data_IF_550709899557
#
_entry.id   IF_550709899557
#
_cell.length_a   1.000
_cell.length_b   1.000
_cell.length_c   1.000
_cell.angle_alpha   90.00
_cell.angle_beta   90.00
_cell.angle_gamma   90.00
#
_symmetry.space_group_name_H-M   'P 1'
#
loop_
_entity.id
_entity.type
_entity.pdbx_description
1 polymer ?
#
# COMPACT_ATOMS: atom_id res chain seq x y z
N UNK A 1 -14.26 7.33 5.80
CA UNK A 1 -13.91 8.22 6.93
C UNK A 1 -14.95 7.16 8.32
N UNK A 2 -15.87 6.53 7.91
CA UNK A 2 -16.54 5.46 8.80
C UNK A 2 -15.35 4.31 9.52
N UNK A 3 -14.54 4.15 8.38
CA UNK A 3 -14.12 2.94 8.75
C UNK A 3 -12.39 2.65 9.45
N UNK A 4 -12.00 4.43 9.30
CA UNK A 4 -10.52 4.78 9.78
C UNK A 4 -10.46 5.08 11.14
N UNK A 5 -11.39 5.39 11.92
CA UNK A 5 -11.41 6.58 12.93
C UNK A 5 -10.64 7.79 13.13
N UNK A 6 -10.28 8.17 11.77
CA UNK A 6 -9.81 9.30 11.65
C UNK A 6 -10.98 10.56 11.36
N UNK A 7 -11.22 11.15 12.44
CA UNK A 7 -11.89 12.69 12.07
C UNK A 7 -11.52 13.14 11.36
N UNK A 8 -11.46 13.85 10.04
CA UNK A 8 -11.22 14.47 8.84
C UNK A 8 -12.39 15.55 8.96
N UNK A 9 -12.18 16.42 8.41
CA UNK A 9 -13.33 17.43 8.26
C UNK A 9 -14.09 17.49 7.04
N UNK A 10 -15.22 17.87 7.71
CA UNK A 10 -16.05 17.70 6.28
C UNK A 10 -16.37 18.83 5.40
N UNK A 11 -17.00 18.30 4.31
CA UNK A 11 -17.31 18.88 2.70
C UNK A 11 -18.84 19.25 2.45
N UNK A 12 -18.91 20.11 1.73
CA UNK A 12 -20.77 20.17 1.48
C UNK A 12 -20.31 19.56 -0.36
N UNK A 13 -20.78 17.96 -0.57
CA UNK A 13 -20.50 17.24 -1.57
C UNK A 13 -21.66 17.63 -2.68
N UNK A 14 -22.95 17.95 -1.73
CA UNK A 14 -24.05 18.24 -2.73
C UNK A 14 -23.67 20.12 -3.40
N UNK A 15 -22.90 21.08 -2.73
CA UNK A 15 -22.65 22.09 -3.13
C UNK A 15 -21.66 21.91 -4.27
N UNK A 16 -20.70 21.34 -4.09
CA UNK A 16 -19.92 21.25 -5.23
C UNK A 16 -20.64 20.31 -6.23
N UNK A 17 -21.39 19.41 -6.26
CA UNK A 17 -21.93 18.90 -7.72
C UNK A 17 -23.02 19.89 -8.18
N UNK A 18 -23.49 21.08 -7.47
CA UNK A 18 -24.32 21.93 -7.66
C UNK A 18 -23.54 22.99 -8.59
N UNK A 19 -21.99 22.92 -8.29
CA UNK A 19 -21.39 24.21 -8.63
C UNK A 19 -21.07 23.74 -10.38
N UNK A 20 -20.42 22.48 -10.34
CA UNK A 20 -20.33 22.04 -11.62
C UNK A 20 -21.08 22.00 -12.77
N UNK A 21 -20.59 22.69 -13.95
CA UNK A 21 -21.25 22.81 -15.28
C UNK A 21 -20.17 22.72 -16.53
N UNK A 22 -20.63 21.89 -17.57
CA UNK A 22 -20.41 21.83 -18.47
C UNK A 22 -20.09 22.71 -19.52
N UNK A 23 -19.02 22.92 -20.21
CA UNK A 23 -18.72 24.40 -21.13
C UNK A 23 -19.16 24.40 -22.72
N UNK A 24 -19.13 24.80 -23.40
CA UNK A 24 -19.54 24.77 -24.66
C UNK A 24 -18.95 23.89 -25.74
N UNK A 25 -17.41 23.79 -24.92
CA UNK A 25 -16.46 23.10 -25.51
C UNK A 25 -16.21 21.67 -24.80
N UNK A 26 -17.11 21.13 -23.88
CA UNK A 26 -16.96 19.36 -23.38
C UNK A 26 -16.47 19.64 -21.85
N UNK A 27 -15.57 20.86 -21.76
CA UNK A 27 -14.70 20.75 -20.58
C UNK A 27 -15.61 21.19 -19.25
N UNK A 28 -15.00 20.31 -18.23
CA UNK A 28 -16.06 20.69 -16.70
C UNK A 28 -15.51 22.29 -16.15
N UNK A 29 -15.98 22.81 -16.00
CA UNK A 29 -15.90 24.11 -14.57
C UNK A 29 -16.67 24.07 -13.57
N UNK A 30 -16.52 24.92 -12.93
CA UNK A 30 -16.66 24.92 -11.37
C UNK A 30 -17.68 26.38 -11.76
N UNK A 31 -18.63 27.00 -11.15
CA UNK A 31 -19.06 28.67 -10.64
C UNK A 31 -18.64 28.81 -9.65
N UNK A 32 -18.09 30.04 -9.56
CA UNK A 32 -17.51 31.04 -8.48
C UNK A 32 -17.60 30.66 -6.91
N UNK A 33 -18.89 31.03 -7.31
CA UNK A 33 -20.16 30.63 -5.61
C UNK A 33 -19.88 29.07 -4.99
N UNK A 34 -19.17 27.61 -5.95
CA UNK A 34 -18.65 26.58 -5.40
C UNK A 34 -17.56 26.66 -4.73
N UNK A 35 -16.26 27.78 -5.21
CA UNK A 35 -15.34 27.62 -4.91
C UNK A 35 -14.86 27.40 -3.19
N UNK A 36 -15.14 27.87 -2.34
CA UNK A 36 -15.57 27.46 -0.98
C UNK A 36 -15.39 25.93 -1.01
N UNK A 37 -16.56 25.38 -1.28
CA UNK A 37 -16.71 23.89 -0.88
C UNK A 37 -15.78 23.05 -1.73
N UNK A 38 -15.09 23.54 -2.96
CA UNK A 38 -14.52 22.80 -3.61
C UNK A 38 -12.68 23.03 -2.64
N UNK A 39 -12.45 24.13 -2.47
CA UNK A 39 -11.21 23.98 -1.11
C UNK A 39 -11.60 23.08 0.05
N UNK A 40 -12.74 23.05 0.45
CA UNK A 40 -12.66 22.73 1.68
C UNK A 40 -12.66 20.81 1.20
N UNK A 41 -13.38 20.37 0.16
CA UNK A 41 -12.83 19.28 -0.53
C UNK A 41 -11.52 18.84 -0.96
N UNK A 42 -11.01 19.78 -1.57
CA UNK A 42 -9.08 19.34 -1.16
C UNK A 42 -8.67 19.32 -0.26
N UNK A 43 -8.90 20.25 0.83
CA UNK A 43 -8.39 20.67 2.28
C UNK A 43 -8.53 18.84 2.73
N UNK A 44 -9.88 18.64 2.90
CA UNK A 44 -10.11 17.39 3.38
C UNK A 44 -9.48 15.83 2.57
N UNK A 45 -9.56 16.23 1.31
CA UNK A 45 -8.03 15.05 0.89
C UNK A 45 -7.44 14.86 1.37
N UNK A 46 -6.78 16.08 1.49
CA UNK A 46 -5.11 16.18 1.90
C UNK A 46 -5.37 15.60 3.13
N UNK A 47 -5.73 16.22 4.10
CA UNK A 47 -6.14 15.71 5.21
C UNK A 47 -6.07 13.53 5.43
N UNK A 48 -7.09 13.03 4.62
CA UNK A 48 -7.45 12.00 4.17
C UNK A 48 -6.11 10.73 3.90
N UNK A 49 -5.09 11.41 3.18
CA UNK A 49 -4.39 11.10 2.48
C UNK A 49 -3.32 10.97 3.58
N UNK A 50 -2.62 12.13 4.26
CA UNK A 50 -1.60 12.43 5.43
C UNK A 50 -2.14 11.44 6.12
N UNK A 51 -3.64 11.34 7.11
CA UNK A 51 -3.72 10.90 8.08
C UNK A 51 -3.99 9.00 7.57
N UNK A 52 -4.64 8.82 6.88
CA UNK A 52 -5.12 7.55 6.69
C UNK A 52 -4.47 6.49 5.44
N UNK A 53 -3.97 7.39 4.48
CA UNK A 53 -3.30 6.24 3.13
C UNK A 53 -2.07 6.47 3.45
N UNK A 54 -1.14 7.72 3.15
CA UNK A 54 -0.17 7.65 4.18
C UNK A 54 0.62 7.40 5.32
N UNK A 55 -0.17 7.04 6.05
CA UNK A 55 -0.11 6.45 7.84
C UNK A 55 0.64 5.25 7.82
N UNK A 56 1.57 5.61 8.99
CA UNK A 56 2.96 4.18 8.64
C UNK A 56 2.66 2.53 8.95
N UNK A 57 1.42 2.62 9.30
CA UNK A 57 0.53 1.23 9.39
C UNK A 57 0.58 0.85 8.14
N UNK A 58 -0.52 1.60 7.11
CA UNK A 58 -0.72 1.45 6.24
C UNK A 58 0.41 0.63 5.37
N UNK A 59 1.56 2.15 5.23
CA UNK A 59 2.39 1.60 4.68
C UNK A 59 3.43 0.52 4.88
N UNK A 60 3.60 -0.10 5.93
CA UNK A 60 3.83 -1.39 6.42
C UNK A 60 2.99 -2.68 6.24
N UNK A 61 1.54 -2.61 5.98
CA UNK A 61 0.86 -3.50 5.87
C UNK A 61 0.58 -3.80 4.32
N UNK A 62 1.15 -2.59 3.02
CA UNK A 62 1.47 -2.72 2.13
C UNK A 62 2.67 -3.58 1.60
N UNK A 63 3.53 -3.36 2.22
CA UNK A 63 5.11 -3.51 2.01
C UNK A 63 4.86 -5.15 2.35
N UNK A 64 4.15 -5.69 3.71
CA UNK A 64 4.59 -6.89 4.24
C UNK A 64 3.34 -7.93 3.26
N UNK A 65 2.28 -6.97 2.28
CA UNK A 65 1.58 -7.99 1.01
C UNK A 65 2.40 -7.76 -0.12
N UNK A 66 3.34 -7.06 -0.25
CA UNK A 66 4.15 -7.11 -1.50
C UNK A 66 5.53 -7.73 -1.41
N UNK A 67 6.09 -8.16 -0.25
CA UNK A 67 7.09 -9.04 0.36
C UNK A 67 6.80 -10.50 0.32
N UNK A 68 5.79 -10.97 1.07
CA UNK A 68 4.89 -11.66 1.18
C UNK A 68 4.32 -12.62 -0.39
N UNK A 69 3.78 -11.76 -1.49
CA UNK A 69 3.40 -12.43 -2.90
C UNK A 69 5.00 -12.73 -3.65
N UNK A 70 6.21 -11.61 -3.22
CA UNK A 70 7.50 -11.73 -3.90
C UNK A 70 7.94 -12.93 -3.54
N UNK A 71 7.78 -12.84 -2.07
CA UNK A 71 8.73 -14.82 -1.60
C UNK A 71 7.80 -15.71 -2.01
N UNK A 72 6.76 -15.43 -2.20
CA UNK A 72 5.44 -16.74 -2.70
C UNK A 72 5.86 -16.94 -4.39
N UNK A 73 6.17 -16.04 -4.92
CA UNK A 73 6.25 -16.45 -6.65
C UNK A 73 7.77 -16.69 -6.59
N UNK A 74 8.63 -16.32 -5.96
CA UNK A 74 9.83 -17.10 -5.94
C UNK A 74 9.53 -18.26 -5.19
N UNK A 75 9.26 -18.87 -4.65
CA UNK A 75 9.34 -19.96 -3.85
C UNK A 75 8.34 -21.00 -5.08
N UNK A 76 6.99 -20.99 -5.40
CA UNK A 76 6.63 -21.13 -6.88
C UNK A 76 7.65 -21.54 -7.60
N UNK A 77 8.15 -20.85 -8.20
CA UNK A 77 9.33 -20.77 -9.39
C UNK A 77 10.08 -21.97 -8.88
N UNK A 78 10.49 -22.01 -7.52
CA UNK A 78 11.30 -23.26 -7.33
C UNK A 78 10.98 -24.73 -6.47
N UNK A 79 9.57 -24.42 -7.28
CA UNK A 79 8.71 -25.40 -6.74
C UNK A 79 8.23 -26.47 -5.67
N UNK A 80 8.77 -25.32 -4.16
CA UNK A 80 8.49 -25.32 -3.40
C UNK A 80 7.44 -24.78 -2.48
N UNK A 81 6.15 -24.33 -3.26
CA UNK A 81 4.85 -23.68 -2.60
C UNK A 81 3.98 -24.08 -4.08
N UNK A 82 2.74 -24.59 -3.38
CA UNK A 82 1.97 -24.88 -4.98
C UNK A 82 0.91 -23.51 -4.42
N UNK A 83 0.48 -22.87 -5.48
CA UNK A 83 -0.50 -21.75 -5.51
C UNK A 83 -1.70 -21.99 -6.49
N UNK A 84 -2.42 -21.42 -5.73
CA UNK A 84 -3.74 -21.81 -6.19
C UNK A 84 -4.15 -21.00 -7.94
N UNK A 85 -4.78 -21.46 -8.67
CA UNK A 85 -4.87 -21.43 -9.81
C UNK A 85 -4.87 -19.75 -10.47
N UNK A 86 -5.87 -18.90 -9.66
CA UNK A 86 -6.08 -16.98 -9.69
C UNK A 86 -4.27 -16.62 -9.40
N UNK A 87 -3.75 -16.74 -8.35
CA UNK A 87 -2.63 -16.57 -7.83
C UNK A 87 -1.29 -16.86 -8.50
N UNK A 88 -1.53 -18.24 -9.11
CA UNK A 88 -0.21 -18.97 -9.71
C UNK A 88 -0.67 -17.99 -10.98
N UNK A 89 -1.56 -17.74 -11.92
CA UNK A 89 -2.10 -17.15 -13.24
C UNK A 89 -1.07 -15.25 -12.51
N UNK A 90 -1.74 -14.93 -11.58
CA UNK A 90 -1.18 -13.58 -11.11
C UNK A 90 0.53 -13.34 -11.03
N UNK A 91 0.92 -14.47 -9.73
CA UNK A 91 2.50 -14.33 -9.65
C UNK A 91 3.47 -14.98 -10.94
N UNK A 92 2.93 -15.86 -11.54
CA UNK A 92 3.94 -16.53 -12.56
C UNK A 92 3.46 -16.36 -13.83
N UNK A 93 2.77 -15.94 -14.16
CA UNK A 93 2.23 -15.86 -15.93
C UNK A 93 2.83 -14.30 -16.08
N UNK A 94 3.30 -14.11 -17.47
CA UNK A 94 3.89 -13.09 -17.81
C UNK A 94 2.20 -11.96 -18.06
N UNK A 95 1.26 -12.68 -18.40
CA UNK A 95 0.42 -11.61 -19.13
C UNK A 95 -0.99 -12.72 -18.30
N UNK A 96 -1.79 -11.90 -18.25
CA UNK A 96 -3.34 -12.20 -17.31
C UNK A 96 -4.69 -12.18 -18.91
N UNK A 97 -5.00 -13.24 -19.20
CA UNK A 97 -6.46 -12.88 -20.08
C UNK A 97 -7.58 -12.58 -18.94
N UNK A 98 -8.18 -12.04 -19.55
CA UNK A 98 -9.60 -10.78 -18.74
C UNK A 98 -10.36 -12.04 -17.89
N UNK A 99 -10.57 -12.81 -18.22
CA UNK A 99 -11.63 -13.98 -17.61
C UNK A 99 -10.40 -14.60 -16.08
N UNK A 100 -9.31 -14.64 -16.04
CA UNK A 100 -8.27 -14.88 -15.63
C UNK A 100 -8.17 -13.96 -14.23
N UNK A 101 -8.17 -12.35 -15.02
CA UNK A 101 -8.08 -11.37 -14.14
C UNK A 101 -9.23 -11.17 -13.28
N UNK A 102 -10.49 -11.44 -13.65
CA UNK A 102 -12.10 -11.13 -13.38
C UNK A 102 -12.07 -12.26 -12.02
N UNK A 103 -11.46 -13.46 -12.20
CA UNK A 103 -11.01 -14.87 -10.93
C UNK A 103 -10.69 -14.45 -10.30
N UNK A 104 -9.87 -13.53 -9.62
CA UNK A 104 -8.78 -13.35 -8.87
C UNK A 104 -9.77 -11.98 -7.95
N UNK A 105 -9.93 -12.18 -6.70
CA UNK A 105 -10.52 -12.19 -5.94
C UNK A 105 -9.68 -11.53 -3.99
N UNK A 106 -9.89 -10.89 -3.58
CA UNK A 106 -9.26 -10.40 -2.56
C UNK A 106 -9.66 -11.64 -1.39
N UNK A 107 -10.59 -12.43 -1.44
CA UNK A 107 -10.87 -13.54 -1.15
C UNK A 107 -9.24 -14.44 -1.12
N UNK A 108 -9.24 -14.76 -2.48
CA UNK A 108 -8.05 -15.46 -2.43
C UNK A 108 -6.45 -14.74 -1.87
N UNK A 109 -6.39 -13.59 -1.89
CA UNK A 109 -5.27 -13.49 -1.21
C UNK A 109 -5.14 -13.60 0.11
N UNK A 110 -6.29 -13.03 0.82
CA UNK A 110 -6.97 -13.63 2.06
C UNK A 110 -6.73 -15.07 2.34
N UNK A 111 -6.65 -15.78 1.88
CA UNK A 111 -6.94 -16.99 2.18
C UNK A 111 -5.50 -17.82 2.06
N UNK A 112 -4.95 -17.38 1.09
CA UNK A 112 -3.33 -17.48 0.87
C UNK A 112 -2.82 -16.98 2.25
N UNK A 113 -2.57 -15.79 2.31
CA UNK A 113 -2.16 -15.27 3.36
C UNK A 113 -2.38 -15.68 5.09
N UNK A 114 -3.41 -16.85 5.11
CA UNK A 114 -3.62 -17.60 6.48
C UNK A 114 -3.19 -18.71 5.67
N UNK A 115 -3.04 -19.34 4.98
CA UNK A 115 -2.21 -20.72 4.61
C UNK A 115 -0.85 -20.52 4.72
N UNK A 116 -0.13 -19.22 4.64
CA UNK A 116 1.24 -18.99 4.73
C UNK A 116 1.62 -18.76 5.64
N UNK A 117 0.80 -17.86 6.50
CA UNK A 117 1.01 -18.16 7.95
C UNK A 117 1.96 -19.02 8.58
N UNK A 118 1.40 -20.39 8.50
CA UNK A 118 1.79 -21.68 8.97
C UNK A 118 2.99 -22.33 8.16
N UNK A 119 3.35 -22.14 6.69
CA UNK A 119 4.13 -22.63 6.17
C UNK A 119 5.46 -22.67 6.45
N UNK A 120 6.13 -23.44 6.27
CA UNK A 120 7.90 -23.91 6.76
C UNK A 120 8.68 -22.75 6.32
N UNK A 121 8.64 -21.87 5.18
CA UNK A 121 9.30 -20.64 5.01
C UNK A 121 9.20 -19.43 5.87
N UNK A 122 10.13 -19.41 6.58
CA UNK A 122 10.08 -18.07 7.49
C UNK A 122 10.26 -17.02 7.12
N UNK A 123 10.66 -16.84 6.17
CA UNK A 123 10.30 -15.74 5.49
C UNK A 123 8.96 -15.26 5.13
N UNK A 124 7.80 -16.20 4.44
CA UNK A 124 6.74 -16.15 4.14
C UNK A 124 6.19 -15.97 5.01
N UNK A 125 6.15 -16.64 6.10
CA UNK A 125 5.16 -16.66 7.01
C UNK A 125 5.64 -16.17 8.22
N UNK A 126 6.39 -15.50 8.12
CA UNK A 126 6.66 -13.88 9.13
C UNK A 126 6.21 -12.72 8.60
N UNK A 127 5.99 -12.76 6.98
CA UNK A 127 4.96 -11.47 6.26
C UNK A 127 3.58 -12.17 6.59
N UNK A 128 3.28 -13.19 6.40
CA UNK A 128 2.21 -13.53 6.51
C UNK A 128 1.33 -13.41 7.52
N UNK A 129 1.83 -13.72 8.67
CA UNK A 129 1.56 -13.72 10.42
C UNK A 129 0.98 -12.37 10.84
N UNK A 130 2.16 -11.60 10.36
CA UNK A 130 2.12 -9.73 10.67
C UNK A 130 0.80 -9.57 10.25
N UNK A 131 0.58 -10.04 8.50
CA UNK A 131 -0.64 -9.43 7.99
C UNK A 131 -2.12 -10.04 8.49
N UNK A 132 -1.93 -11.05 8.82
CA UNK A 132 -3.06 -11.66 9.55
C UNK A 132 -3.62 -11.40 10.80
N UNK A 133 -2.80 -11.52 11.65
CA UNK A 133 -2.56 -11.08 13.40
C UNK A 133 -2.73 -9.82 13.35
N UNK A 134 -2.47 -9.12 12.16
CA UNK A 134 -2.20 -7.16 12.27
C UNK A 134 -1.58 -7.04 13.88
N UNK A 135 -0.29 -7.83 14.13
CA UNK A 135 0.83 -7.34 15.01
C UNK A 135 1.99 -7.79 14.69
N UNK A 136 2.80 -7.39 15.75
CA UNK A 136 4.49 -7.95 15.89
C UNK A 136 4.56 -6.95 14.82
N UNK A 137 4.02 -5.73 14.05
CA UNK A 137 4.57 -5.03 12.94
C UNK A 137 5.69 -4.40 13.60
N UNK A 138 7.03 -4.46 12.16
CA UNK A 138 8.18 -3.80 12.71
C UNK A 138 7.92 -2.11 12.93
N UNK A 139 9.33 -1.73 14.11
CA UNK A 139 9.04 -0.04 14.07
C UNK A 139 9.64 0.91 12.40
N UNK A 140 8.35 1.57 12.17
CA UNK A 140 8.94 2.90 11.09
C UNK A 140 10.02 3.13 11.52
N UNK A 141 11.13 3.94 10.87
CA UNK A 141 11.82 4.91 11.19
C UNK A 141 11.22 5.84 10.34
N UNK A 142 11.17 7.14 10.54
CA UNK A 142 11.06 8.03 9.06
C UNK A 142 12.02 8.87 9.23
N UNK A 143 12.58 8.74 8.13
CA UNK A 143 13.76 9.54 7.66
C UNK A 143 13.42 10.39 6.38
N UNK A 144 14.10 11.87 6.51
CA UNK A 144 13.66 12.59 5.72
C UNK A 144 13.37 12.78 4.06
N UNK A 145 14.23 13.21 3.29
CA UNK A 145 14.29 12.30 2.12
C UNK A 145 15.33 11.98 1.53
N UNK A 146 15.19 10.71 1.57
CA UNK A 146 16.25 9.34 1.51
C UNK A 146 16.74 9.76 0.02
N UNK A 147 17.74 10.29 -0.83
CA UNK A 147 18.14 10.55 -1.74
C UNK A 147 18.58 8.93 -2.45
N UNK A 148 18.92 8.40 -2.90
CA UNK A 148 19.37 6.61 -3.67
C UNK A 148 20.87 6.84 -3.28
N UNK A 149 21.85 7.77 -3.25
CA UNK A 149 22.77 7.88 -2.63
C UNK A 149 23.08 8.10 -0.88
N UNK A 150 22.19 8.53 -0.66
CA UNK A 150 21.74 8.75 1.26
C UNK A 150 21.51 6.95 1.27
N UNK A 151 20.53 6.69 0.62
CA UNK A 151 20.17 4.90 1.01
C UNK A 151 21.53 3.81 1.02
N UNK A 152 22.45 4.02 0.16
CA UNK A 152 23.53 3.55 -0.23
C UNK A 152 24.14 3.29 0.91
N UNK A 153 24.16 4.44 1.15
CA UNK A 153 25.17 4.65 3.14
C UNK A 153 24.33 4.46 3.79
N UNK A 154 23.32 4.51 3.91
CA UNK A 154 22.63 4.50 5.65
C UNK A 154 22.56 2.97 5.72
N UNK A 155 21.51 2.06 4.89
CA UNK A 155 21.60 0.93 4.83
C UNK A 155 22.20 -0.18 4.99
N UNK A 156 23.98 0.03 4.56
CA UNK A 156 25.21 -0.61 5.40
C UNK A 156 25.21 -0.48 6.96
N UNK A 157 25.16 0.51 7.07
CA UNK A 157 24.67 1.28 8.43
C UNK A 157 24.45 0.67 9.45
N UNK A 158 23.06 0.08 9.31
CA UNK A 158 21.59 -0.09 9.71
C UNK A 158 22.10 -1.69 10.22
N UNK A 159 22.77 -2.29 9.00
CA UNK A 159 22.52 -3.91 9.16
C UNK A 159 23.02 -4.57 10.26
N UNK A 160 24.54 -3.83 11.41
CA UNK A 160 25.17 -4.81 11.90
C UNK A 160 24.15 -4.38 13.58
N UNK A 161 23.54 -3.09 13.16
CA UNK A 161 22.98 -2.75 14.78
C UNK A 161 21.32 -3.89 14.51
N UNK A 162 21.00 -4.32 13.42
CA UNK A 162 19.91 -5.05 12.95
C UNK A 162 20.23 -6.26 13.45
N UNK A 163 21.71 -6.91 13.32
CA UNK A 163 22.32 -8.11 13.50
C UNK A 163 22.31 -8.11 14.67
N UNK A 164 22.99 -7.63 15.15
CA UNK A 164 23.26 -7.48 16.62
C UNK A 164 22.34 -7.67 17.94
N UNK A 165 21.11 -7.12 17.37
CA UNK A 165 19.48 -7.08 17.98
C UNK A 165 18.86 -8.77 17.72
N UNK A 166 19.58 -9.22 16.73
CA UNK A 166 19.04 -10.80 16.75
C UNK A 166 18.18 -10.52 14.99
N UNK A 167 18.06 -9.71 14.72
CA UNK A 167 17.04 -9.57 13.36
C UNK A 167 18.45 -9.96 12.21
N UNK A 168 17.66 -9.86 11.14
CA UNK A 168 18.47 -9.94 9.55
C UNK A 168 18.01 -9.19 8.62
N UNK A 169 18.67 -8.84 7.61
CA UNK A 169 18.61 -8.15 6.31
C UNK A 169 17.01 -8.04 5.81
N UNK A 170 16.84 -9.24 5.74
CA UNK A 170 15.46 -9.68 5.39
C UNK A 170 14.08 -9.20 6.39
N UNK A 171 14.54 -8.80 7.46
CA UNK A 171 13.69 -7.93 8.56
C UNK A 171 13.77 -6.49 8.68
N UNK A 172 14.77 -6.18 7.35
CA UNK A 172 14.60 -4.92 6.97
C UNK A 172 13.62 -4.29 5.40
N UNK A 173 12.75 -3.81 6.13
CA UNK A 173 11.53 -3.29 4.95
C UNK A 173 12.33 -1.82 4.68
N UNK A 174 12.29 -1.42 3.78
CA UNK A 174 12.44 -0.01 2.73
C UNK A 174 11.60 0.34 2.02
N UNK A 175 10.83 1.42 2.30
CA UNK A 175 9.56 1.91 1.75
C UNK A 175 9.98 3.53 0.97
N UNK A 176 9.51 3.55 -0.02
CA UNK A 176 10.19 5.09 -0.96
C UNK A 176 8.14 5.71 -1.07
N UNK A 177 7.74 6.64 -0.10
CA UNK A 177 6.24 7.17 -0.19
C UNK A 177 6.64 8.14 -1.32
N UNK A 178 6.55 7.89 -2.18
CA UNK A 178 6.03 9.06 -3.56
C UNK A 178 4.27 9.52 -3.25
N UNK A 179 4.60 10.91 -2.71
CA UNK A 179 3.50 11.80 -2.70
C UNK A 179 2.88 12.08 -4.24
N UNK A 180 2.51 11.50 -4.85
CA UNK A 180 2.56 12.09 -6.45
C UNK A 180 0.76 12.67 -6.77
N UNK A 181 -0.01 12.39 -5.60
CA UNK A 181 -1.04 12.64 -5.13
C UNK A 181 -1.46 14.33 -4.89
N UNK A 182 -0.22 14.60 -5.04
CA UNK A 182 -0.56 16.11 -3.42
C UNK A 182 0.10 17.21 -4.58
N UNK A 183 0.60 17.25 -6.04
CA UNK A 183 0.85 18.53 -7.04
C UNK A 183 -0.42 19.55 -6.77
N UNK A 184 0.62 20.50 -5.77
CA UNK A 184 -0.38 21.74 -6.26
C UNK A 184 -0.59 22.02 -7.75
N UNK A 185 -1.83 22.15 -8.64
CA UNK A 185 -2.09 22.43 -9.66
C UNK A 185 -1.78 24.02 -10.27
#
# INVERSE_FOLDING_TARGET
QANSGAQIGGFDSARVIRALRVGENGHLYAKQWGLPAIEAYLVTRYHLYNQVYFHKVNQLTQEYLVGALSRARQLAGEGKLTLSEPLHNMLCNDELTVPQYVRLTDADINSAMMDWADCEDNVLSGFARRLVSRRDYHKSIRIGELTAEMSSVVIPKLLPIVENAGYTDADIITASIRKKGYMPY
#
